data_IF_162237455477
#
_entry.id   IF_162237455477
#
_cell.length_a   1.000
_cell.length_b   1.000
_cell.length_c   1.000
_cell.angle_alpha   90.00
_cell.angle_beta   90.00
_cell.angle_gamma   90.00
#
_symmetry.space_group_name_H-M   'P 1'
#
loop_
_entity.id
_entity.type
_entity.pdbx_description
1 polymer ?
#
# COMPACT_ATOMS: atom_id res chain seq x y z
N UNK A 1 9.96 8.36 -16.83
CA UNK A 1 8.98 7.42 -17.26
C UNK A 1 8.47 6.84 -18.90
N UNK A 2 9.72 7.67 -19.52
CA UNK A 2 9.78 6.77 -21.17
C UNK A 2 10.18 4.89 -21.08
N UNK A 3 10.96 4.68 -20.80
CA UNK A 3 11.19 3.20 -20.48
C UNK A 3 10.18 2.18 -20.10
N UNK A 4 8.74 3.18 -19.65
CA UNK A 4 7.38 1.98 -19.49
C UNK A 4 6.46 1.87 -20.81
N UNK A 5 6.85 2.65 -21.58
CA UNK A 5 6.00 2.86 -23.21
C UNK A 5 4.81 1.50 -23.25
N UNK A 6 5.85 0.52 -23.43
CA UNK A 6 5.63 -0.69 -23.97
C UNK A 6 4.85 -1.39 -22.63
N UNK A 7 4.73 -1.06 -21.55
CA UNK A 7 3.88 -1.60 -20.42
C UNK A 7 2.91 -1.01 -19.63
N UNK A 8 2.89 0.65 -19.93
CA UNK A 8 1.40 0.94 -19.59
C UNK A 8 0.42 1.03 -20.58
N UNK A 9 -0.61 0.94 -20.57
CA UNK A 9 -1.60 1.00 -20.97
C UNK A 9 -2.10 2.33 -20.97
N UNK A 10 -2.52 3.07 -22.57
CA UNK A 10 -2.43 4.11 -22.82
C UNK A 10 -1.49 5.28 -22.04
N UNK A 11 -0.38 5.15 -22.66
CA UNK A 11 0.92 6.07 -22.34
C UNK A 11 0.28 7.47 -21.99
N UNK A 12 -0.55 7.94 -22.99
CA UNK A 12 -0.91 9.44 -23.15
C UNK A 12 -1.76 9.78 -22.32
N UNK A 13 -2.61 9.07 -21.86
CA UNK A 13 -3.62 9.42 -20.76
C UNK A 13 -2.82 9.39 -19.37
N UNK A 14 -1.80 8.40 -19.20
CA UNK A 14 -0.96 7.96 -18.10
C UNK A 14 0.09 9.58 -17.89
N UNK A 15 0.78 9.75 -18.97
CA UNK A 15 1.49 11.09 -18.82
C UNK A 15 0.64 12.57 -19.33
N UNK A 16 -0.51 12.68 -19.57
CA UNK A 16 -1.52 13.94 -19.29
C UNK A 16 -1.79 13.46 -17.85
N UNK A 17 -1.94 12.62 -16.81
CA UNK A 17 -2.44 12.86 -15.43
C UNK A 17 -1.39 13.00 -14.75
N UNK A 18 0.44 12.88 -15.14
CA UNK A 18 1.09 13.06 -14.30
C UNK A 18 0.95 14.28 -14.29
N UNK A 19 0.76 15.20 -15.18
CA UNK A 19 0.70 16.57 -15.43
C UNK A 19 -0.35 17.20 -14.54
N UNK A 20 -1.18 16.57 -13.93
CA UNK A 20 -2.06 17.44 -13.15
C UNK A 20 -2.15 16.89 -11.69
N UNK A 21 -2.38 17.90 -10.76
CA UNK A 21 -2.67 17.94 -9.02
C UNK A 21 -3.19 16.52 -8.90
N UNK A 22 -2.70 15.57 -8.25
CA UNK A 22 -3.40 14.86 -7.28
C UNK A 22 -4.39 15.38 -6.38
N UNK A 23 -5.47 14.47 -6.80
CA UNK A 23 -6.70 14.82 -5.63
C UNK A 23 -6.66 14.58 -4.19
N UNK A 24 -6.63 15.03 -3.41
CA UNK A 24 -6.64 14.85 -2.26
C UNK A 24 -7.92 13.20 -1.59
N UNK A 25 -7.66 12.58 -1.45
CA UNK A 25 -8.10 11.90 -1.10
C UNK A 25 -8.34 11.44 0.54
N UNK A 26 -9.35 11.10 1.55
CA UNK A 26 -9.61 10.94 2.88
C UNK A 26 -10.16 9.53 3.31
N UNK A 27 -9.18 8.73 4.40
CA UNK A 27 -10.17 7.47 4.20
C UNK A 27 -10.38 7.30 5.58
N UNK A 28 -12.05 7.66 5.77
CA UNK A 28 -12.99 7.77 7.00
C UNK A 28 -12.47 6.66 8.05
N UNK A 29 -12.10 6.90 8.70
CA UNK A 29 -12.18 6.09 10.33
C UNK A 29 -12.91 5.24 11.25
N UNK A 30 -13.48 3.87 10.12
CA UNK A 30 -14.64 3.29 10.83
C UNK A 30 -14.82 3.23 12.44
N UNK A 31 -13.88 3.09 12.95
CA UNK A 31 -13.89 2.97 14.66
C UNK A 31 -13.98 4.27 15.05
N UNK A 32 -14.24 5.49 14.48
CA UNK A 32 -14.55 6.42 15.07
C UNK A 32 -15.67 7.87 14.29
N UNK A 33 -16.36 7.26 13.32
CA UNK A 33 -17.10 8.13 12.83
C UNK A 33 -17.56 7.23 11.17
N UNK A 34 -18.69 7.59 11.01
CA UNK A 34 -18.74 7.36 9.15
C UNK A 34 -18.84 7.88 8.00
N UNK A 35 -18.80 7.66 7.15
CA UNK A 35 -18.73 8.16 6.00
C UNK A 35 -19.29 9.55 5.56
N UNK A 36 -20.69 9.94 5.93
CA UNK A 36 -21.84 10.62 5.52
C UNK A 36 -21.65 12.23 6.94
N UNK A 37 -20.81 11.44 8.21
CA UNK A 37 -20.67 12.25 9.35
C UNK A 37 -19.17 12.97 9.09
N UNK A 38 -18.00 12.46 8.40
CA UNK A 38 -17.35 13.01 7.84
C UNK A 38 -17.15 13.98 6.77
N UNK A 39 -17.81 13.53 5.65
CA UNK A 39 -18.64 14.30 4.68
C UNK A 39 -18.82 15.59 5.14
N UNK A 40 -20.65 15.77 6.27
CA UNK A 40 -20.90 16.83 6.65
C UNK A 40 -19.95 17.79 7.23
N UNK A 41 -19.26 17.67 8.33
CA UNK A 41 -18.08 17.90 8.80
C UNK A 41 -17.76 18.71 8.28
N UNK A 42 -16.36 18.08 7.11
CA UNK A 42 -16.07 18.43 5.87
C UNK A 42 -16.49 19.85 4.98
N UNK A 43 -17.66 19.39 4.28
CA UNK A 43 -18.59 20.88 3.85
C UNK A 43 -18.98 21.73 4.96
N UNK A 44 -19.49 21.29 6.12
CA UNK A 44 -19.28 22.92 6.72
C UNK A 44 -18.21 24.05 7.10
N UNK A 45 -17.26 23.50 6.23
CA UNK A 45 -15.69 23.88 6.64
C UNK A 45 -15.19 24.43 4.93
N UNK A 46 -16.57 24.10 3.92
CA UNK A 46 -15.94 25.16 2.85
C UNK A 46 -15.37 23.87 1.73
N UNK A 47 -15.17 22.26 2.46
CA UNK A 47 -14.65 21.32 1.16
C UNK A 47 -15.86 21.34 0.49
N UNK A 48 -15.55 20.42 -0.97
CA UNK A 48 -16.48 19.67 -1.55
C UNK A 48 -16.11 18.37 -1.60
N UNK A 49 -16.91 17.46 -1.11
CA UNK A 49 -16.75 15.89 -0.60
C UNK A 49 -17.31 15.05 -1.34
N UNK A 50 -16.86 14.45 -1.73
CA UNK A 50 -17.78 13.10 -2.88
C UNK A 50 -17.12 11.74 -2.77
N UNK A 51 -17.82 10.59 -2.13
CA UNK A 51 -17.57 9.24 -1.84
C UNK A 51 -16.48 8.90 -3.29
N UNK A 52 -15.38 8.01 -3.34
CA UNK A 52 -15.40 7.47 -4.30
C UNK A 52 -16.59 6.29 -5.15
N UNK A 53 -16.37 5.96 -6.43
CA UNK A 53 -17.35 5.67 -7.00
C UNK A 53 -17.12 4.02 -6.55
N UNK A 54 -16.23 3.20 -6.02
CA UNK A 54 -15.77 2.34 -5.85
C UNK A 54 -15.57 1.97 -4.11
N UNK A 55 -15.58 2.76 -3.56
CA UNK A 55 -15.14 2.58 -2.10
C UNK A 55 -15.99 3.86 -0.95
N UNK A 56 -17.44 4.10 -0.72
CA UNK A 56 -17.55 4.90 -0.05
C UNK A 56 -17.18 5.07 1.01
N UNK A 57 -16.23 4.25 1.81
CA UNK A 57 -14.77 5.04 3.27
C UNK A 57 -13.81 5.75 2.82
N UNK A 58 -13.96 5.93 1.22
CA UNK A 58 -12.88 6.81 0.31
C UNK A 58 -13.92 8.29 0.30
N UNK A 59 -13.32 9.47 0.50
CA UNK A 59 -13.80 10.37 0.44
C UNK A 59 -12.87 11.49 -0.52
N UNK A 60 -13.05 11.62 -1.73
CA UNK A 60 -12.49 12.56 -2.45
C UNK A 60 -12.92 13.93 -1.87
N UNK A 61 -11.68 15.06 -1.58
CA UNK A 61 -11.85 16.21 -0.46
C UNK A 61 -11.55 17.70 -1.65
N UNK A 62 -11.96 18.63 -2.24
CA UNK A 62 -11.46 19.60 -2.95
C UNK A 62 -11.82 20.69 -2.39
N UNK A 63 -11.22 21.71 -3.06
CA UNK A 63 -11.26 23.17 -1.66
C UNK A 63 -10.89 23.46 -0.35
N UNK A 64 -11.40 24.28 0.32
CA UNK A 64 -11.21 24.32 1.76
C UNK A 64 -9.69 24.52 2.75
N UNK A 65 -8.75 24.37 1.34
CA UNK A 65 -7.51 24.69 2.24
C UNK A 65 -6.89 23.25 2.69
N UNK A 66 -6.05 23.16 3.91
CA UNK A 66 -5.43 21.82 3.95
C UNK A 66 -6.34 21.01 4.96
N UNK A 67 -6.60 19.94 4.66
CA UNK A 67 -7.91 18.93 4.94
C UNK A 67 -7.27 18.45 6.31
N UNK A 68 -5.93 18.17 6.46
CA UNK A 68 -4.99 17.75 7.45
C UNK A 68 -5.19 18.55 8.97
N UNK A 69 -5.86 20.34 8.87
CA UNK A 69 -5.05 21.36 9.12
C UNK A 69 -6.80 21.22 10.48
N UNK A 70 -7.95 20.25 9.87
CA UNK A 70 -9.01 20.64 10.58
C UNK A 70 -9.60 19.67 11.89
N UNK A 71 -10.44 20.04 12.83
CA UNK A 71 -10.29 18.97 14.23
C UNK A 71 -10.54 17.75 13.63
N UNK A 72 -11.46 17.52 12.36
CA UNK A 72 -11.71 15.76 12.59
C UNK A 72 -10.58 15.27 11.97
N UNK A 73 -9.84 16.32 11.50
CA UNK A 73 -8.41 15.17 11.43
C UNK A 73 -7.27 14.51 12.61
N UNK A 74 -7.75 15.82 13.13
CA UNK A 74 -6.92 15.75 15.13
C UNK A 74 -7.72 14.75 15.97
N UNK A 75 -8.82 14.54 15.84
CA UNK A 75 -9.52 13.69 16.40
C UNK A 75 -9.69 12.04 15.72
N UNK A 76 -8.88 12.22 14.75
CA UNK A 76 -8.42 10.99 14.25
C UNK A 76 -9.77 10.65 13.26
N UNK A 77 -10.64 11.02 13.04
CA UNK A 77 -11.93 10.62 11.86
C UNK A 77 -11.64 10.17 10.94
N UNK A 78 -10.61 10.58 10.20
CA UNK A 78 -10.03 9.78 8.77
C UNK A 78 -8.67 10.19 8.57
N UNK A 79 -7.94 9.48 7.86
CA UNK A 79 -6.56 9.20 7.66
C UNK A 79 -6.18 10.03 6.24
N UNK A 80 -5.74 10.91 5.73
CA UNK A 80 -5.07 11.66 4.64
C UNK A 80 -4.22 10.57 3.85
N UNK A 81 -4.83 9.58 2.79
CA UNK A 81 -4.41 8.91 2.29
C UNK A 81 -4.73 8.87 0.64
N UNK A 82 -3.35 8.48 -0.50
CA UNK A 82 -3.79 7.92 -1.49
C UNK A 82 -5.18 6.93 -1.66
N UNK A 83 -5.73 7.28 -2.61
CA UNK A 83 -6.78 5.88 -2.93
C UNK A 83 -6.39 4.93 -2.86
N UNK A 84 -5.59 4.98 -4.00
CA UNK A 84 -3.78 3.20 -4.38
C UNK A 84 -3.70 3.07 -3.65
N UNK A 85 -3.02 3.88 -2.11
CA UNK A 85 -2.51 3.09 -1.21
C UNK A 85 -3.39 2.17 -0.24
N UNK A 86 -4.97 2.60 -0.39
CA UNK A 86 -6.16 1.39 0.26
C UNK A 86 -6.05 0.35 -0.28
N UNK A 87 -5.73 0.30 -1.63
CA UNK A 87 -6.07 -1.28 -2.48
C UNK A 87 -5.13 -2.27 -1.86
N UNK A 88 -3.70 -1.94 -1.26
CA UNK A 88 -2.80 -2.95 -0.90
C UNK A 88 -3.87 -3.55 0.74
N UNK A 89 -4.22 -2.52 1.41
CA UNK A 89 -4.83 -3.69 2.67
C UNK A 89 -6.33 -4.06 2.17
N UNK A 90 -6.96 -3.32 1.09
CA UNK A 90 -8.04 -4.46 0.97
C UNK A 90 -7.44 -5.36 -0.18
N UNK A 91 -6.64 -5.82 -0.90
CA UNK A 91 -6.55 -7.22 -1.51
C UNK A 91 -5.52 -8.17 -0.37
N UNK A 92 -5.31 -7.43 0.78
CA UNK A 92 -5.15 -8.51 1.86
C UNK A 92 -6.20 -8.58 2.85
N UNK A 93 -6.99 -7.99 3.11
CA UNK A 93 -8.28 -8.31 3.51
C UNK A 93 -8.28 -8.65 5.17
N UNK A 94 -7.66 -8.52 5.80
CA UNK A 94 -7.58 -8.59 7.09
C UNK A 94 -8.75 -8.95 8.24
N UNK A 95 -9.10 -9.79 8.92
CA UNK A 95 -10.59 -10.19 9.65
C UNK A 95 -10.54 -10.03 11.13
N UNK A 96 -11.38 -9.52 11.82
CA UNK A 96 -11.24 -9.88 13.06
C UNK A 96 -10.46 -10.72 13.76
N UNK A 97 -9.94 -10.65 14.82
CA UNK A 97 -9.07 -11.87 15.90
C UNK A 97 -7.73 -12.17 15.33
N UNK A 98 -7.85 -11.88 13.40
CA UNK A 98 -6.98 -12.22 13.13
C UNK A 98 -5.10 -11.77 13.94
N UNK A 99 -4.06 -12.42 13.39
CA UNK A 99 -2.48 -11.84 13.70
C UNK A 99 -1.89 -11.52 12.27
N UNK A 100 -1.76 -10.10 12.52
CA UNK A 100 -1.03 -9.50 11.34
C UNK A 100 0.10 -8.95 11.52
N UNK A 101 0.84 -8.92 10.37
CA UNK A 101 2.48 -8.13 10.66
C UNK A 101 2.35 -6.97 9.26
N UNK A 102 2.37 -5.75 9.75
CA UNK A 102 2.95 -4.77 8.97
C UNK A 102 4.63 -4.74 9.02
N UNK A 103 5.14 -5.04 7.95
CA UNK A 103 6.97 -5.47 8.03
C UNK A 103 7.26 -4.14 7.66
N UNK A 104 6.74 -3.28 6.89
CA UNK A 104 7.31 -1.40 6.97
C UNK A 104 5.92 -0.50 7.20
N UNK A 105 5.75 -0.42 8.36
CA UNK A 105 4.52 0.25 8.88
C UNK A 105 4.39 1.70 8.65
N UNK A 106 5.47 2.34 8.66
CA UNK A 106 5.47 3.97 8.89
C UNK A 106 5.23 4.50 7.34
N UNK A 107 4.17 5.39 7.49
CA UNK A 107 4.21 6.11 8.76
C UNK A 107 2.41 5.89 9.68
N UNK A 108 2.19 4.90 9.10
CA UNK A 108 0.80 4.05 10.02
C UNK A 108 -0.69 3.73 8.71
N UNK A 109 -0.85 4.60 7.60
CA UNK A 109 -1.84 4.81 7.10
C UNK A 109 -2.37 3.17 6.55
N UNK A 110 -1.40 2.27 6.22
CA UNK A 110 -2.38 1.06 6.06
C UNK A 110 -2.10 0.31 7.26
N UNK A 111 -1.68 0.16 8.10
CA UNK A 111 -1.67 -0.06 9.56
C UNK A 111 -2.71 -0.06 10.10
N UNK A 112 -3.23 1.71 10.18
CA UNK A 112 -4.53 2.07 11.01
C UNK A 112 -6.01 1.53 10.21
N UNK A 113 -5.35 1.49 8.52
CA UNK A 113 -6.84 0.61 7.91
C UNK A 113 -6.85 -0.82 8.31
N UNK A 114 -5.94 -1.76 8.58
CA UNK A 114 -5.89 -2.96 9.15
C UNK A 114 -6.91 -2.90 10.54
N UNK A 115 -6.38 -2.31 11.42
CA UNK A 115 -6.86 -1.85 12.62
C UNK A 115 -8.40 -1.52 12.72
N UNK A 116 -9.20 -1.01 11.61
CA UNK A 116 -10.15 -0.47 11.31
C UNK A 116 -10.78 -1.36 10.58
N UNK A 117 -10.95 -2.24 9.68
CA UNK A 117 -11.32 -3.71 9.30
C UNK A 117 -11.07 -4.61 10.32
N UNK A 118 -10.26 -4.97 11.12
CA UNK A 118 -10.16 -5.85 12.30
C UNK A 118 -11.01 -5.22 13.18
N UNK A 119 -11.59 -4.22 13.48
CA UNK A 119 -12.37 -3.79 14.31
C UNK A 119 -11.70 -3.55 15.97
N UNK A 120 -10.41 -3.19 15.87
CA UNK A 120 -10.24 -3.05 17.09
C UNK A 120 -9.65 -4.78 17.95
N UNK A 121 -9.48 -5.60 16.92
CA UNK A 121 -9.68 -7.00 17.62
C UNK A 121 -8.58 -7.39 16.95
N UNK A 122 -7.78 -8.67 17.70
CA UNK A 122 -6.99 -9.46 17.67
C UNK A 122 -5.36 -9.14 17.56
N UNK A 123 -4.38 -8.82 16.69
CA UNK A 123 -3.34 -8.50 16.93
C UNK A 123 -2.60 -7.75 15.63
N UNK A 124 -2.02 -6.82 15.33
CA UNK A 124 -1.59 -6.11 14.60
C UNK A 124 0.33 -6.04 14.71
N UNK A 125 1.09 -6.60 14.55
CA UNK A 125 2.99 -6.04 14.90
C UNK A 125 3.35 -5.30 13.65
N UNK A 126 3.15 -3.97 14.48
CA UNK A 126 3.60 -3.09 13.28
C UNK A 126 5.23 -2.15 13.48
N UNK A 127 5.88 -3.15 12.39
CA UNK A 127 7.37 -3.08 12.56
C UNK A 127 7.96 -1.58 11.66
N UNK A 128 8.83 -1.19 11.97
CA UNK A 128 9.58 -0.69 10.91
C UNK A 128 11.31 -0.35 11.52
N UNK A 129 11.82 0.23 10.25
CA UNK A 129 13.57 -0.04 10.72
C UNK A 129 14.12 1.56 11.20
N UNK A 130 13.79 2.44 11.58
CA UNK A 130 13.84 3.82 12.07
C UNK A 130 12.97 4.16 13.31
N UNK A 131 14.00 4.87 14.10
CA UNK A 131 12.77 5.33 15.02
C UNK A 131 12.12 6.67 14.38
N UNK A 132 12.75 7.47 13.74
CA UNK A 132 12.06 8.54 12.78
C UNK A 132 11.07 8.31 12.41
N UNK A 133 10.93 7.23 11.79
CA UNK A 133 9.58 6.52 11.38
C UNK A 133 8.50 6.13 12.39
N UNK A 134 9.03 5.45 13.17
CA UNK A 134 7.95 5.02 14.18
C UNK A 134 7.53 5.93 15.02
N UNK A 135 7.81 7.07 15.22
CA UNK A 135 7.83 8.39 15.88
C UNK A 135 5.98 8.97 15.04
N UNK A 136 6.63 8.82 13.61
CA UNK A 136 5.19 8.86 13.09
C UNK A 136 4.16 7.88 12.91
N UNK A 137 4.43 6.75 13.06
CA UNK A 137 3.65 5.88 13.16
C UNK A 137 2.68 5.63 14.36
N UNK A 138 3.77 6.21 15.68
CA UNK A 138 3.09 5.77 17.21
C UNK A 138 1.45 7.10 17.03
N UNK A 139 2.64 8.26 16.78
CA UNK A 139 1.31 9.42 16.65
C UNK A 139 0.31 9.10 15.63
N UNK A 140 -0.06 8.51 15.09
CA UNK A 140 -0.92 8.04 14.10
C UNK A 140 -1.69 6.93 14.59
N UNK A 141 -1.32 5.69 15.51
CA UNK A 141 -1.60 4.80 15.22
C UNK A 141 -2.67 5.76 17.34
N UNK A 142 -1.95 6.68 17.95
CA UNK A 142 -2.84 7.21 19.14
C UNK A 142 -3.69 8.06 18.58
N UNK A 143 -3.66 8.79 17.65
CA UNK A 143 -4.61 9.98 16.83
C UNK A 143 -6.02 8.76 16.48
N UNK A 144 -5.67 8.06 15.80
CA UNK A 144 -6.61 7.12 15.43
C UNK A 144 -7.33 6.07 16.20
N UNK A 145 -6.43 6.10 17.30
CA UNK A 145 -7.46 5.25 18.62
C UNK A 145 -7.51 3.74 17.61
N UNK A 146 -6.18 3.48 17.54
CA UNK A 146 -5.56 2.33 17.16
C UNK A 146 -5.08 0.92 18.83
N UNK A 147 -5.81 0.13 19.11
CA UNK A 147 -5.75 -0.08 20.20
C UNK A 147 -5.04 -1.58 20.39
N UNK A 148 -4.93 -2.49 18.82
CA UNK A 148 -4.80 -3.79 18.82
C UNK A 148 -3.27 -3.51 18.55
N UNK A 149 -2.60 -2.99 18.10
CA UNK A 149 -0.96 -2.88 17.94
C UNK A 149 -0.13 -3.06 18.55
N UNK A 150 1.00 -4.08 18.48
CA UNK A 150 2.12 -3.69 18.99
C UNK A 150 3.47 -2.89 17.90
N UNK A 151 4.22 -2.05 18.32
CA UNK A 151 5.09 -1.83 17.72
C UNK A 151 6.41 -2.21 18.02
N UNK A 152 7.45 -2.41 16.80
CA UNK A 152 8.57 -3.18 16.94
C UNK A 152 9.72 -2.06 16.06
N UNK A 153 11.14 -2.04 16.65
CA UNK A 153 11.84 -1.75 15.58
C UNK A 153 12.88 -2.63 15.12
N UNK A 154 13.19 -3.26 13.84
CA UNK A 154 14.09 -4.28 13.09
C UNK A 154 13.96 -4.13 11.58
N UNK A 155 15.50 -4.36 11.19
CA UNK A 155 15.35 -4.29 9.86
C UNK A 155 14.63 -5.67 9.39
N UNK A 156 13.38 -5.16 8.84
CA UNK A 156 12.58 -6.20 8.07
C UNK A 156 13.03 -7.16 7.44
N UNK A 157 14.05 -7.42 6.64
CA UNK A 157 15.00 -8.21 6.20
C UNK A 157 15.57 -9.63 7.14
N UNK A 158 15.57 -9.16 8.39
CA UNK A 158 16.26 -10.07 9.50
C UNK A 158 15.21 -9.87 10.58
N UNK A 159 14.02 -9.69 10.23
CA UNK A 159 12.91 -9.91 11.61
C UNK A 159 12.46 -11.03 12.51
N UNK A 160 13.23 -11.28 13.44
CA UNK A 160 12.90 -12.22 14.43
C UNK A 160 11.85 -13.43 14.13
N UNK A 161 12.05 -14.54 14.37
CA UNK A 161 10.94 -15.26 14.71
C UNK A 161 9.85 -15.15 16.04
N UNK A 162 9.22 -14.81 16.26
CA UNK A 162 8.85 -14.22 17.98
C UNK A 162 7.95 -15.66 17.91
N UNK A 163 7.93 -17.19 16.99
CA UNK A 163 7.17 -17.64 17.83
C UNK A 163 5.30 -17.72 17.36
N UNK A 164 5.11 -16.17 16.58
CA UNK A 164 3.86 -16.07 16.12
C UNK A 164 3.45 -16.43 15.12
N UNK A 165 2.37 -17.32 14.91
CA UNK A 165 1.67 -17.57 13.43
C UNK A 165 0.82 -17.00 12.97
N UNK A 166 1.26 -15.76 11.86
CA UNK A 166 1.00 -14.65 11.61
C UNK A 166 0.07 -15.10 10.28
N UNK A 167 -1.21 -14.78 10.53
CA UNK A 167 -2.12 -15.39 9.70
C UNK A 167 -1.67 -14.55 7.87
N UNK A 168 -1.80 -13.23 8.13
CA UNK A 168 -1.30 -12.66 7.31
C UNK A 168 -0.13 -11.46 7.53
N UNK A 169 0.56 -11.18 6.24
CA UNK A 169 1.64 -10.47 6.29
C UNK A 169 1.75 -9.13 5.12
N UNK A 170 2.07 -8.11 5.71
CA UNK A 170 1.93 -6.77 4.61
C UNK A 170 3.38 -6.67 4.46
N UNK A 171 3.60 -6.14 3.56
CA UNK A 171 4.95 -6.26 2.64
C UNK A 171 4.71 -4.60 2.24
N UNK A 172 4.34 -3.67 2.56
CA UNK A 172 4.17 -2.71 1.89
C UNK A 172 6.14 -1.67 1.44
N UNK A 173 6.61 -1.94 0.80
CA UNK A 173 8.39 -1.73 0.34
C UNK A 173 8.37 -0.66 0.61
N UNK A 174 9.84 -0.19 0.94
CA UNK A 174 10.64 0.92 0.48
C UNK A 174 10.77 0.72 -1.00
N UNK A 175 10.86 1.58 -1.73
CA UNK A 175 10.85 1.47 -3.49
C UNK A 175 11.12 3.11 -4.00
N UNK A 176 11.29 3.14 -5.46
CA UNK A 176 11.69 4.04 -6.15
C UNK A 176 10.81 5.65 -6.04
N UNK A 177 9.75 4.73 -5.60
CA UNK A 177 8.25 5.53 -5.41
C UNK A 177 7.89 6.09 -6.63
N UNK A 178 8.16 5.95 -8.13
CA UNK A 178 7.53 6.46 -9.23
C UNK A 178 6.00 6.82 -9.28
N UNK A 179 5.29 6.20 -8.28
CA UNK A 179 3.87 6.54 -8.61
C UNK A 179 3.61 7.77 -7.88
N UNK A 180 4.38 8.09 -6.86
CA UNK A 180 4.31 9.59 -6.47
C UNK A 180 4.88 10.75 -7.15
N UNK A 181 4.96 10.39 -8.02
CA UNK A 181 5.21 11.73 -9.09
C UNK A 181 4.60 12.71 -9.38
N UNK A 182 3.24 12.76 -8.75
CA UNK A 182 2.66 13.55 -8.82
C UNK A 182 2.59 15.00 -7.39
N UNK A 183 3.00 13.82 -6.61
CA UNK A 183 3.14 14.90 -4.99
C UNK A 183 4.70 15.15 -5.20
N UNK A 184 5.85 14.34 -6.03
CA UNK A 184 7.13 14.74 -5.63
C UNK A 184 7.18 15.27 -7.26
N UNK A 185 7.51 15.71 -8.26
CA UNK A 185 7.71 16.06 -9.31
C UNK A 185 9.08 15.91 -10.19
N UNK A 186 9.97 15.63 -8.97
CA UNK A 186 11.61 14.92 -9.30
C UNK A 186 11.41 13.70 -9.45
N UNK A 187 10.22 12.60 -9.64
CA UNK A 187 10.45 11.43 -9.72
C UNK A 187 9.69 10.97 -10.86
N UNK A 188 9.21 11.73 -12.15
CA UNK A 188 9.05 11.63 -13.14
C UNK A 188 9.99 11.65 -14.17
N UNK A 189 11.28 12.16 -13.76
CA UNK A 189 12.76 12.16 -14.47
C UNK A 189 13.26 10.52 -14.27
N UNK A 190 12.41 9.85 -12.97
CA UNK A 190 12.62 8.41 -13.32
C UNK A 190 13.95 7.92 -12.11
N UNK A 191 13.59 6.94 -11.41
CA UNK A 191 15.06 6.65 -10.56
C UNK A 191 16.40 5.97 -11.34
N UNK A 192 17.27 6.25 -10.66
CA UNK A 192 18.68 5.76 -10.63
C UNK A 192 18.37 4.57 -11.06
N UNK A 193 18.94 3.67 -12.14
CA UNK A 193 19.04 2.07 -12.40
C UNK A 193 19.98 1.65 -11.35
N UNK A 194 21.41 1.98 -10.87
CA UNK A 194 22.06 1.78 -9.68
C UNK A 194 20.86 1.66 -8.25
N UNK A 195 20.17 2.72 -8.15
CA UNK A 195 19.43 3.10 -6.86
C UNK A 195 18.06 1.66 -7.11
N UNK A 196 17.68 1.74 -8.17
CA UNK A 196 16.54 0.61 -8.28
C UNK A 196 17.08 -0.95 -8.35
N UNK A 197 18.28 -1.41 -8.70
CA UNK A 197 19.06 -2.10 -8.69
C UNK A 197 19.24 -2.46 -6.63
N UNK A 198 20.15 -1.58 -6.02
CA UNK A 198 20.27 -1.62 -4.86
C UNK A 198 18.79 -1.85 -4.20
N UNK A 199 17.75 -1.05 -4.21
CA UNK A 199 16.61 -1.34 -3.58
C UNK A 199 15.53 -2.52 -3.50
N UNK A 200 15.62 -3.49 -5.05
CA UNK A 200 15.26 -4.54 -5.26
C UNK A 200 16.22 -5.60 -4.58
N UNK A 201 17.44 -5.54 -4.13
CA UNK A 201 18.27 -6.38 -3.44
C UNK A 201 16.95 -6.57 -1.94
N UNK A 202 16.78 -5.17 -1.24
CA UNK A 202 16.26 -4.98 -0.17
C UNK A 202 15.02 -5.50 -0.38
N UNK A 203 13.90 -5.49 -1.35
CA UNK A 203 12.91 -5.85 -1.47
C UNK A 203 12.87 -7.21 -1.48
N UNK A 204 13.85 -7.99 -2.23
CA UNK A 204 13.55 -9.45 -2.25
C UNK A 204 13.79 -10.03 -0.94
N UNK A 205 14.71 -9.50 -0.04
CA UNK A 205 14.94 -9.64 1.68
C UNK A 205 13.29 -9.56 1.85
N UNK A 206 12.73 -8.44 2.15
CA UNK A 206 11.49 -8.11 2.78
C UNK A 206 10.49 -9.39 2.31
N UNK A 207 10.43 -9.61 0.84
CA UNK A 207 9.32 -10.18 0.74
C UNK A 207 9.30 -11.83 1.36
N UNK A 208 10.63 -12.01 1.35
CA UNK A 208 11.51 -13.60 1.53
C UNK A 208 11.03 -13.39 2.62
N UNK A 209 11.42 -12.80 3.92
CA UNK A 209 11.39 -12.87 5.35
C UNK A 209 9.63 -12.52 5.91
N UNK A 210 8.99 -12.00 4.95
CA UNK A 210 7.33 -12.53 5.10
C UNK A 210 6.73 -13.73 4.99
N UNK A 211 7.40 -14.37 3.76
CA UNK A 211 6.91 -15.35 3.12
C UNK A 211 7.54 -16.37 4.44
N UNK A 212 8.45 -16.23 4.98
CA UNK A 212 9.20 -17.07 5.92
C UNK A 212 8.12 -16.92 7.62
N UNK A 213 7.93 -15.46 8.04
CA UNK A 213 6.78 -15.53 8.82
C UNK A 213 5.30 -15.74 8.62
N UNK A 214 4.98 -15.79 8.11
CA UNK A 214 3.14 -16.01 7.35
C UNK A 214 3.12 -17.46 7.80
N UNK A 215 2.21 -18.02 8.82
CA UNK A 215 1.85 -19.43 9.00
C UNK A 215 1.61 -20.14 7.32
N UNK A 216 1.92 -21.76 7.42
CA UNK A 216 1.11 -22.48 5.62
C UNK A 216 -0.02 -22.02 5.61
N UNK A 217 -0.11 -21.78 4.46
CA UNK A 217 -2.08 -21.31 4.08
C UNK A 217 -2.50 -19.78 4.58
N UNK A 218 -0.89 -19.39 5.47
CA UNK A 218 -1.44 -17.49 5.29
C UNK A 218 -0.87 -16.96 4.36
N UNK A 219 -1.50 -15.66 4.39
CA UNK A 219 -1.91 -14.71 2.89
C UNK A 219 -0.35 -13.47 3.22
N UNK A 220 0.64 -13.48 2.05
CA UNK A 220 1.15 -12.45 2.27
C UNK A 220 1.07 -11.27 0.89
N UNK A 221 0.97 -9.66 1.55
CA UNK A 221 0.51 -8.67 0.40
C UNK A 221 2.28 -8.29 0.30
N UNK A 222 2.68 -8.38 -1.34
CA UNK A 222 3.50 -7.18 -1.44
C UNK A 222 2.85 -6.11 -1.98
N UNK A 223 3.36 -5.31 -1.90
CA UNK A 223 2.58 -3.55 -2.30
C UNK A 223 4.22 -2.91 -2.83
N UNK A 224 3.88 -2.08 -3.61
CA UNK A 224 4.80 -0.99 -3.72
C UNK A 224 4.28 -0.10 -4.76
N UNK A 225 5.10 1.35 -4.22
CA UNK A 225 4.46 2.70 -5.32
C UNK A 225 5.30 2.80 -6.28
N UNK A 226 6.23 2.40 -7.04
CA UNK A 226 7.18 2.22 -8.54
C UNK A 226 6.03 1.71 -9.20
N UNK A 227 6.12 1.83 -10.37
CA UNK A 227 6.62 1.27 -11.98
C UNK A 227 7.57 0.57 -12.24
N UNK A 228 8.67 0.05 -11.91
CA UNK A 228 9.89 -0.72 -12.42
C UNK A 228 9.02 -1.54 -12.12
N UNK A 229 9.61 -2.75 -12.76
CA UNK A 229 9.55 -4.52 -13.29
C UNK A 229 10.53 -4.89 -12.07
N UNK A 230 11.55 -4.50 -12.06
CA UNK A 230 12.61 -4.45 -11.48
C UNK A 230 12.50 -4.69 -9.71
N UNK A 231 11.77 -3.97 -9.55
CA UNK A 231 10.48 -3.88 -7.72
C UNK A 231 9.61 -4.24 -7.70
N UNK A 232 8.91 -4.65 -8.80
CA UNK A 232 7.31 -5.46 -8.93
C UNK A 232 8.07 -6.99 -9.53
N UNK A 233 7.58 -7.52 -10.79
CA UNK A 233 7.68 -8.77 -10.85
C UNK A 233 8.76 -9.47 -10.68
N UNK A 234 10.23 -8.86 -10.70
CA UNK A 234 11.33 -9.53 -10.36
C UNK A 234 11.53 -9.72 -9.19
N UNK A 235 10.92 -9.01 -8.01
CA UNK A 235 10.69 -9.59 -6.81
C UNK A 235 10.34 -10.25 -6.31
N UNK A 236 8.95 -10.59 -6.84
CA UNK A 236 7.81 -11.54 -6.56
C UNK A 236 8.22 -13.19 -7.57
N UNK A 237 9.04 -12.85 -8.89
CA UNK A 237 9.55 -14.03 -9.11
C UNK A 237 10.31 -14.45 -8.48
N UNK A 238 11.74 -13.89 -7.71
CA UNK A 238 12.59 -14.21 -7.27
C UNK A 238 11.61 -14.76 -5.71
N UNK A 239 10.78 -14.50 -5.14
CA UNK A 239 10.61 -14.65 -3.60
C UNK A 239 9.90 -16.43 -4.26
N UNK A 240 8.78 -16.38 -5.05
CA UNK A 240 8.33 -17.66 -5.62
C UNK A 240 9.27 -18.99 -5.81
N UNK A 241 10.26 -18.20 -6.53
CA UNK A 241 11.61 -19.21 -6.02
C UNK A 241 11.66 -19.95 -4.85
N UNK A 242 12.12 -19.16 -4.10
CA UNK A 242 12.63 -19.07 -2.78
C UNK A 242 11.71 -20.13 -1.47
N UNK A 243 10.53 -19.59 -1.34
CA UNK A 243 9.68 -20.20 -0.36
C UNK A 243 8.63 -20.81 -0.99
N UNK A 244 8.23 -22.15 -1.33
CA UNK A 244 6.91 -22.83 -1.68
C UNK A 244 5.79 -22.03 -1.69
N UNK A 245 5.21 -20.73 -2.50
CA UNK A 245 4.16 -20.28 -2.30
C UNK A 245 3.53 -19.85 -3.67
N UNK A 246 2.50 -20.00 -3.52
CA UNK A 246 1.24 -19.60 -5.27
C UNK A 246 0.45 -17.92 -5.10
N UNK A 247 0.95 -17.49 -6.68
CA UNK A 247 -0.13 -16.53 -6.37
C UNK A 247 -1.87 -16.38 -6.68
N UNK A 248 -2.54 -15.83 -5.77
CA UNK A 248 -3.64 -15.77 -5.43
C UNK A 248 -4.47 -14.26 -6.15
N UNK A 249 -5.52 -14.62 -6.87
CA UNK A 249 -6.30 -13.25 -7.41
C UNK A 249 -6.45 -12.37 -6.00
N UNK A 250 -6.35 -11.33 -6.26
CA UNK A 250 -6.51 -10.14 -5.49
C UNK A 250 -8.08 -9.56 -5.29
N UNK A 251 -8.54 -9.59 -6.37
CA UNK A 251 -10.36 -9.44 -6.06
C UNK A 251 -10.43 -8.18 -6.08
N UNK A 252 -9.73 -7.09 -6.15
CA UNK A 252 -10.06 -5.52 -6.29
C UNK A 252 -11.05 -4.84 -7.31
N UNK A 253 -11.64 -4.48 -6.65
CA UNK A 253 -13.16 -3.57 -7.50
C UNK A 253 -12.42 -2.32 -7.92
N UNK A 254 -11.69 -2.20 -8.07
CA UNK A 254 -10.66 -1.06 -9.36
C UNK A 254 -10.17 -1.72 -10.52
N UNK A 255 -10.32 -0.47 -11.45
CA UNK A 255 -9.24 -0.86 -12.94
C UNK A 255 -7.75 -0.77 -12.31
N UNK A 256 -7.16 -1.63 -13.14
CA UNK A 256 -5.92 -2.08 -13.16
C UNK A 256 -5.74 -3.27 -13.83
N UNK A 257 -4.02 -2.86 -14.53
CA UNK A 257 -3.55 -3.93 -15.63
C UNK A 257 -3.07 -5.39 -14.77
N UNK A 258 -3.20 -6.05 -15.54
CA UNK A 258 -2.39 -7.11 -15.35
C UNK A 258 -0.88 -6.78 -14.96
N UNK A 259 0.16 -7.88 -13.82
CA UNK A 259 1.27 -7.96 -13.87
C UNK A 259 1.85 -8.43 -15.21
N UNK A 260 3.46 -7.99 -15.43
CA UNK A 260 3.98 -7.81 -16.83
C UNK A 260 4.47 -9.41 -16.72
N UNK A 261 4.19 -10.52 -17.55
CA UNK A 261 4.92 -11.83 -17.91
C UNK A 261 6.42 -11.80 -18.02
N UNK A 262 6.50 -10.84 -19.11
CA UNK A 262 7.90 -10.16 -19.70
C UNK A 262 8.20 -9.19 -19.52
N UNK A 263 9.76 -8.77 -19.84
CA UNK A 263 9.90 -7.52 -19.52
C UNK A 263 11.63 -7.43 -20.14
N UNK A 264 11.65 -6.11 -21.43
CA UNK A 264 12.99 -6.35 -21.74
C UNK A 264 13.83 -7.02 -21.89
N UNK A 265 13.14 -8.71 -22.14
CA UNK A 265 13.97 -10.15 -22.86
C UNK A 265 14.17 -11.05 -21.63
N UNK A 266 13.65 -10.37 -19.95
CA UNK A 266 13.68 -11.26 -19.36
C UNK A 266 11.99 -11.64 -19.04
N UNK A 267 11.85 -12.86 -18.66
CA UNK A 267 10.82 -13.61 -18.36
C UNK A 267 10.44 -13.59 -16.62
N UNK A 268 9.28 -13.47 -16.45
CA UNK A 268 8.63 -13.56 -14.93
C UNK A 268 7.45 -14.52 -14.94
N UNK A 269 7.10 -15.61 -15.79
CA UNK A 269 6.44 -16.60 -15.88
C UNK A 269 5.06 -16.00 -15.74
N UNK A 270 3.92 -16.99 -16.30
CA UNK A 270 2.38 -16.09 -16.30
C UNK A 270 1.81 -16.11 -15.06
N UNK A 271 2.00 -16.88 -13.92
CA UNK A 271 1.11 -16.34 -12.85
C UNK A 271 1.53 -15.49 -12.14
N UNK A 272 2.62 -14.17 -12.95
CA UNK A 272 2.43 -12.87 -12.97
C UNK A 272 1.17 -11.89 -13.07
N UNK A 273 0.37 -12.75 -14.11
CA UNK A 273 -0.77 -11.53 -14.50
C UNK A 273 -2.00 -12.08 -13.20
N UNK A 274 -1.93 -12.37 -12.25
CA UNK A 274 -2.48 -12.45 -11.17
C UNK A 274 -2.15 -11.27 -10.19
N UNK A 275 -1.03 -10.70 -10.94
CA UNK A 275 -0.45 -9.36 -9.80
C UNK A 275 -1.58 -8.00 -10.48
N UNK A 276 -1.63 -7.11 -10.06
CA UNK A 276 -1.90 -5.94 -10.19
C UNK A 276 -0.98 -4.68 -10.30
N UNK A 277 -1.12 -4.04 -11.10
CA UNK A 277 -1.13 -2.59 -11.85
C UNK A 277 -1.87 -1.92 -11.86
N UNK A 278 -1.32 -0.49 -11.07
CA UNK A 278 -2.61 0.64 -10.88
C UNK A 278 -1.89 1.90 -11.04
N UNK A 279 -2.23 2.05 -12.14
CA UNK A 279 -1.87 3.55 -12.64
C UNK A 279 -2.52 4.40 -12.77
N UNK A 280 -1.34 6.15 -12.66
CA UNK A 280 -2.28 7.41 -12.12
C UNK A 280 -3.71 7.62 -12.54
N UNK A 281 -3.67 7.34 -13.74
CA UNK A 281 -4.87 7.59 -15.04
C UNK A 281 -6.04 6.57 -14.77
N UNK A 282 -5.67 5.60 -14.16
CA UNK A 282 -6.71 4.47 -13.70
C UNK A 282 -7.69 4.63 -12.35
N UNK A 283 -7.14 5.41 -11.83
CA UNK A 283 -7.69 6.23 -10.48
C UNK A 283 -8.04 7.75 -9.89
N UNK A 284 -6.87 8.55 -10.90
CA UNK A 284 -7.16 9.47 -11.01
C UNK A 284 -5.64 10.22 -9.19
N UNK A 285 -5.09 8.68 -9.14
CA UNK A 285 -4.69 8.91 -7.78
C UNK A 285 -3.13 8.30 -7.71
N UNK A 286 -1.96 8.12 -6.48
CA UNK A 286 -0.68 7.63 -7.17
C UNK A 286 -0.90 6.42 -7.93
N UNK A 287 0.59 6.05 -8.48
CA UNK A 287 0.65 4.40 -8.50
C UNK A 287 0.54 3.26 -7.50
N UNK A 288 0.39 2.33 -8.35
CA UNK A 288 0.58 0.80 -7.06
C UNK A 288 0.90 -0.50 -8.07
N UNK A 289 1.77 -1.35 -7.37
CA UNK A 289 1.63 -2.23 -7.73
C UNK A 289 1.42 -3.29 -6.63
N UNK A 290 0.28 -4.41 -6.52
CA UNK A 290 0.45 -5.28 -5.92
C UNK A 290 0.29 -6.73 -6.25
N UNK A 291 1.53 -7.64 -5.57
CA UNK A 291 0.82 -9.08 -5.22
C UNK A 291 0.72 -9.84 -4.33
N UNK A 292 -0.81 -11.01 -4.28
CA UNK A 292 -0.95 -11.72 -3.28
C UNK A 292 -0.54 -12.79 -3.27
N UNK A 293 0.50 -13.54 -2.28
CA UNK A 293 1.12 -14.69 -2.22
C UNK A 293 0.51 -15.72 -0.97
N UNK A 294 0.11 -16.77 -1.11
CA UNK A 294 -0.24 -17.86 -0.41
C UNK A 294 0.82 -18.70 0.12
N UNK A 295 1.10 -19.03 1.05
CA UNK A 295 2.67 -19.81 1.58
C UNK A 295 2.29 -21.03 1.52
N UNK A 296 2.48 -22.01 0.83
CA UNK A 296 2.61 -23.55 0.74
C UNK A 296 3.14 -24.01 2.28
N UNK A 297 2.65 -25.51 2.32
CA UNK A 297 3.01 -26.61 3.28
C UNK A 297 4.61 -26.29 3.26
#
# INVERSE_FOLDING_TARGET
MERYRSVIPDFDAFLATLQRPQPVTVRVNRLKATPQKVADALRRRGFEVTPLAWDEWLLRVDGGGSVAKTLEHWLGWFYVQEASAATAVMALDPQPGERVLDLCAAPGGKTTQMAELMGNTGLIVANDVTPKRLRALLANLSRTGVTNTIVTQWDGRNYPDLGIAFDKVLVDVPCSAEGRARENPDLLQGADLAFIRSISGTQKGLLRRALELVKPGGVVVYATCTFAPEENEAVVAYALQKVPSELLPLGLPVPHAPGLTEWQGRSFGDAMRRCARIYPHHLDSGGMFLAKLQRLE
#
